data_IF_339515044981
#
_entry.id   IF_339515044981
#
_cell.length_a   1.000
_cell.length_b   1.000
_cell.length_c   1.000
_cell.angle_alpha   90.00
_cell.angle_beta   90.00
_cell.angle_gamma   90.00
#
_symmetry.space_group_name_H-M   'P 1'
#
loop_
_entity.id
_entity.type
_entity.pdbx_description
1 polymer ?
#
# COMPACT_ATOMS: atom_id res chain seq x y z
N UNK A 1 2.27 -15.67 3.16
CA UNK A 1 3.36 -14.74 3.24
C UNK A 1 4.47 -14.92 4.45
N UNK A 2 5.70 -15.31 4.29
CA UNK A 2 6.33 -15.58 5.47
C UNK A 2 7.02 -14.40 5.91
N UNK A 3 6.50 -13.98 6.90
CA UNK A 3 6.99 -12.72 7.21
C UNK A 3 8.54 -12.68 8.47
N UNK A 4 9.37 -13.73 8.32
CA UNK A 4 9.92 -14.04 9.45
C UNK A 4 11.14 -13.28 8.83
N UNK A 5 11.64 -13.69 7.95
CA UNK A 5 13.11 -13.24 7.11
C UNK A 5 12.73 -11.51 6.40
N UNK A 6 11.69 -11.27 6.12
CA UNK A 6 11.07 -10.01 5.60
C UNK A 6 12.11 -8.79 6.53
N UNK A 7 12.63 -8.28 5.41
CA UNK A 7 13.41 -7.33 6.01
C UNK A 7 13.45 -5.82 4.76
N UNK A 8 13.34 -4.41 5.57
CA UNK A 8 13.57 -3.20 4.75
C UNK A 8 15.07 -2.70 4.83
N UNK A 9 15.05 -2.94 3.54
CA UNK A 9 16.62 -2.63 3.36
C UNK A 9 16.81 -1.36 2.33
N UNK A 10 18.05 -0.73 2.36
CA UNK A 10 18.50 0.38 1.49
C UNK A 10 17.71 0.43 0.01
N UNK A 11 18.24 -0.85 -0.72
CA UNK A 11 17.09 -0.87 -1.86
C UNK A 11 15.92 -1.05 -1.73
N UNK A 12 14.93 -1.53 -0.85
CA UNK A 12 13.88 -1.18 -0.84
C UNK A 12 13.45 0.31 -1.02
N UNK A 13 14.16 1.15 -0.12
CA UNK A 13 13.48 2.09 0.15
C UNK A 13 14.22 3.11 -1.37
N UNK A 14 15.42 2.78 -1.98
CA UNK A 14 15.33 3.57 -3.34
C UNK A 14 14.49 3.55 -4.58
N UNK A 15 14.07 2.10 -4.29
CA UNK A 15 13.50 1.75 -5.88
C UNK A 15 11.73 2.13 -5.01
N UNK A 16 11.56 2.27 -4.07
CA UNK A 16 9.80 3.59 -3.36
C UNK A 16 10.24 4.88 -3.71
N UNK A 17 11.25 4.97 -3.49
CA UNK A 17 11.44 6.66 -3.91
C UNK A 17 11.86 7.06 -5.45
N UNK A 18 12.29 6.25 -6.37
CA UNK A 18 12.14 6.56 -7.46
C UNK A 18 10.63 6.05 -7.97
N UNK A 19 9.94 5.23 -7.55
CA UNK A 19 8.44 4.79 -7.75
C UNK A 19 7.68 6.03 -7.60
N UNK A 20 8.01 6.63 -6.49
CA UNK A 20 6.75 7.96 -5.90
C UNK A 20 7.46 9.11 -6.81
N UNK A 21 8.83 9.31 -7.48
CA UNK A 21 8.96 10.49 -8.05
C UNK A 21 8.66 10.65 -9.66
N UNK A 22 8.41 9.07 -10.34
CA UNK A 22 8.77 9.45 -11.85
C UNK A 22 7.41 8.39 -12.13
N UNK A 23 6.76 8.13 -10.97
CA UNK A 23 5.25 6.77 -11.16
C UNK A 23 5.54 6.19 -11.80
N UNK A 24 3.70 5.84 -12.10
CA UNK A 24 4.31 4.17 -12.83
C UNK A 24 4.80 3.65 -14.27
N UNK A 25 5.05 4.50 -14.86
CA UNK A 25 6.37 4.47 -16.00
C UNK A 25 7.90 3.63 -15.69
N UNK A 26 7.73 3.52 -14.35
CA UNK A 26 9.38 3.09 -13.71
C UNK A 26 8.53 1.36 -13.01
N UNK A 27 6.80 1.40 -13.09
CA UNK A 27 6.81 0.19 -12.48
C UNK A 27 7.55 -1.07 -13.19
N UNK A 28 7.58 -0.77 -14.63
CA UNK A 28 8.09 -2.13 -15.41
C UNK A 28 9.92 -2.54 -14.75
N UNK A 29 10.43 -1.58 -14.94
CA UNK A 29 11.90 -1.88 -14.13
C UNK A 29 12.06 -1.94 -12.91
N UNK A 30 11.01 -1.85 -12.06
CA UNK A 30 10.90 -2.09 -10.33
C UNK A 30 10.33 -3.42 -10.42
N UNK A 31 9.21 -3.85 -11.22
CA UNK A 31 8.74 -5.24 -11.37
C UNK A 31 9.86 -6.11 -11.67
N UNK A 32 10.85 -5.61 -12.81
CA UNK A 32 12.16 -6.26 -12.93
C UNK A 32 13.35 -6.78 -12.17
N UNK A 33 13.12 -6.02 -10.69
CA UNK A 33 14.01 -5.85 -9.78
C UNK A 33 13.33 -6.80 -8.58
N UNK A 34 11.95 -6.69 -8.57
CA UNK A 34 11.05 -7.39 -7.80
C UNK A 34 11.87 -8.97 -7.91
N UNK A 35 11.72 -9.05 -9.12
CA UNK A 35 11.61 -10.12 -9.44
C UNK A 35 13.39 -11.26 -9.50
N UNK A 36 14.09 -10.34 -9.12
CA UNK A 36 16.02 -10.99 -8.76
C UNK A 36 15.58 -11.71 -7.79
N UNK A 37 14.75 -11.52 -6.40
CA UNK A 37 14.94 -12.57 -4.94
C UNK A 37 13.62 -12.49 -4.77
N UNK A 38 12.88 -12.85 -3.79
CA UNK A 38 11.90 -13.17 -2.91
C UNK A 38 12.10 -12.07 -1.55
N UNK A 39 13.13 -11.96 -1.42
CA UNK A 39 13.83 -11.36 -0.23
C UNK A 39 13.24 -10.11 -0.74
N UNK A 40 13.78 -9.85 -1.68
CA UNK A 40 14.01 -7.87 -1.99
C UNK A 40 12.38 -7.80 -2.46
N UNK A 41 11.45 -8.72 -3.16
CA UNK A 41 10.28 -8.82 -3.52
C UNK A 41 9.21 -8.43 -2.17
N UNK A 42 9.45 -8.93 -1.06
CA UNK A 42 8.43 -9.01 -0.03
C UNK A 42 8.55 -7.50 1.17
N UNK A 43 10.42 -7.40 0.59
CA UNK A 43 10.85 -5.76 1.38
C UNK A 43 10.05 -5.01 0.83
N UNK A 44 9.93 -5.05 -0.79
CA UNK A 44 9.63 -3.59 -1.06
C UNK A 44 7.96 -3.80 -1.18
N UNK A 45 7.34 -4.93 -1.66
CA UNK A 45 5.77 -5.24 -1.48
C UNK A 45 5.23 -4.65 0.31
N UNK A 46 5.92 -5.30 0.79
CA UNK A 46 5.65 -4.58 2.67
C UNK A 46 6.00 -3.32 2.72
N UNK A 47 6.83 -2.44 2.33
CA UNK A 47 6.90 -1.19 1.50
C UNK A 47 6.44 -0.09 0.90
N UNK A 48 5.69 -0.54 0.27
CA UNK A 48 4.45 -0.09 -0.80
C UNK A 48 3.03 -0.22 -0.01
N UNK A 49 3.32 -1.15 0.44
CA UNK A 49 1.83 -0.87 1.69
C UNK A 49 1.56 -0.13 3.03
N UNK A 50 2.94 -0.07 3.34
CA UNK A 50 3.18 0.40 4.79
C UNK A 50 2.87 2.59 3.72
N UNK A 51 3.53 2.60 2.80
CA UNK A 51 3.78 4.08 2.14
C UNK A 51 1.91 4.25 1.69
N UNK A 52 1.27 3.35 1.58
CA UNK A 52 -0.30 3.27 0.86
C UNK A 52 -0.99 3.67 2.60
N UNK A 53 -0.49 2.80 3.65
CA UNK A 53 -0.99 2.96 4.59
C UNK A 53 -0.96 4.38 5.81
N UNK A 54 0.47 4.86 5.06
CA UNK A 54 0.59 5.93 5.57
C UNK A 54 -0.04 7.04 5.02
N UNK A 55 0.24 7.20 3.44
CA UNK A 55 -0.84 8.00 2.76
C UNK A 55 -2.30 8.51 3.04
N UNK A 56 -3.19 7.39 2.76
CA UNK A 56 -4.57 6.94 3.35
C UNK A 56 -4.85 7.44 4.99
N UNK A 57 -3.86 7.36 5.45
CA UNK A 57 -3.94 7.84 7.20
C UNK A 57 -3.84 9.36 6.86
N UNK A 58 -2.77 9.85 6.36
CA UNK A 58 -2.41 11.54 6.08
C UNK A 58 -3.92 11.88 5.83
N UNK A 59 -4.50 11.24 4.44
CA UNK A 59 -5.26 11.71 3.94
C UNK A 59 -6.89 12.29 4.76
N UNK A 60 -7.26 10.76 5.88
CA UNK A 60 -8.21 10.54 6.39
C UNK A 60 -8.28 10.84 7.91
N UNK A 61 -7.52 10.86 8.06
CA UNK A 61 -7.42 11.34 9.90
C UNK A 61 -7.75 13.03 10.01
N UNK A 62 -8.23 13.26 10.82
CA UNK A 62 -8.85 12.38 12.34
C UNK A 62 -10.05 11.74 12.16
N UNK A 63 -10.74 12.58 11.25
CA UNK A 63 -12.56 12.31 10.66
C UNK A 63 -12.32 11.98 9.38
N UNK A 64 -13.02 10.68 9.04
CA UNK A 64 -13.84 10.74 7.55
C UNK A 64 -15.22 10.09 8.03
N UNK A 65 -16.39 10.62 6.89
CA UNK A 65 -17.31 9.44 6.65
C UNK A 65 -16.87 8.31 5.43
N UNK A 66 -17.72 7.59 5.30
CA UNK A 66 -18.18 6.72 4.47
C UNK A 66 -18.14 6.77 3.19
N UNK A 67 -19.12 8.05 3.09
CA UNK A 67 -19.16 8.53 1.80
C UNK A 67 -17.73 9.43 1.43
N UNK A 68 -16.87 9.79 2.30
CA UNK A 68 -15.68 10.24 1.96
C UNK A 68 -14.86 9.70 1.36
N UNK A 69 -14.46 8.12 1.42
CA UNK A 69 -13.67 7.14 0.64
C UNK A 69 -14.30 6.75 -0.85
N UNK A 70 -15.62 6.47 -0.79
CA UNK A 70 -16.62 6.73 -1.92
C UNK A 70 -16.51 7.50 -3.11
N UNK A 71 -16.50 8.97 -2.20
CA UNK A 71 -16.36 9.92 -3.11
C UNK A 71 -14.69 10.03 -3.83
N UNK A 72 -13.76 9.69 -2.91
CA UNK A 72 -12.20 9.51 -3.11
C UNK A 72 -12.06 8.73 -4.39
N UNK A 73 -12.96 7.44 -3.98
CA UNK A 73 -12.57 6.13 -5.85
C UNK A 73 -13.06 6.73 -6.54
N UNK A 74 -14.32 7.25 -6.49
CA UNK A 74 -14.98 7.83 -7.70
C UNK A 74 -13.86 8.86 -8.45
N UNK A 75 -13.48 9.77 -7.85
CA UNK A 75 -12.77 11.32 -8.10
C UNK A 75 -11.12 10.75 -8.78
N UNK A 76 -10.26 9.93 -8.07
CA UNK A 76 -9.52 9.18 -8.75
C UNK A 76 -9.84 8.71 -9.57
N UNK A 77 -10.67 7.51 -10.20
CA UNK A 77 -11.64 6.89 -11.13
C UNK A 77 -11.76 7.67 -12.40
N UNK A 78 -12.19 8.96 -12.30
CA UNK A 78 -12.08 10.30 -13.00
C UNK A 78 -11.37 10.65 -13.63
N UNK A 79 -10.06 10.86 -12.83
CA UNK A 79 -8.67 11.55 -13.13
C UNK A 79 -8.01 10.26 -13.20
N UNK A 80 -8.51 8.83 -13.10
CA UNK A 80 -7.37 8.07 -14.20
C UNK A 80 -7.90 7.97 -15.66
N UNK A 81 -9.05 8.41 -16.02
CA UNK A 81 -9.08 8.47 -17.61
C UNK A 81 -9.62 7.25 -18.31
N UNK A 82 -8.64 6.85 -19.36
CA UNK A 82 -8.37 5.72 -19.83
C UNK A 82 -8.01 4.56 -19.13
N UNK A 83 -7.41 4.70 -18.10
CA UNK A 83 -6.47 3.65 -17.21
C UNK A 83 -7.71 3.59 -16.07
N UNK A 84 -8.61 4.18 -15.63
CA UNK A 84 -9.64 3.81 -14.82
C UNK A 84 -10.48 2.59 -14.73
N UNK A 85 -10.44 1.36 -15.89
CA UNK A 85 -10.76 0.35 -15.91
C UNK A 85 -9.63 -0.57 -15.14
N UNK A 86 -8.90 -0.08 -14.70
CA UNK A 86 -7.71 -0.63 -13.88
C UNK A 86 -7.98 -0.50 -12.34
N UNK A 87 -8.59 0.13 -11.96
CA UNK A 87 -8.95 0.34 -10.90
C UNK A 87 -10.53 0.29 -10.44
N UNK A 88 -10.53 -1.52 -9.29
CA UNK A 88 -11.84 -1.66 -8.98
C UNK A 88 -11.95 -1.32 -8.13
N UNK A 89 -13.45 -0.29 -7.91
CA UNK A 89 -13.67 0.79 -6.67
C UNK A 89 -14.19 -0.07 -5.51
N UNK A 90 -14.41 -1.22 -5.47
CA UNK A 90 -15.03 -1.90 -4.65
C UNK A 90 -13.16 -2.59 -3.88
N UNK A 91 -12.12 -2.79 -4.71
CA UNK A 91 -11.18 -2.85 -4.15
C UNK A 91 -10.35 -2.07 -3.52
N UNK A 92 -10.72 -0.34 -3.98
CA UNK A 92 -9.88 0.36 -3.40
C UNK A 92 -10.73 0.66 -2.01
N UNK A 93 -11.77 0.67 -2.44
CA UNK A 93 -12.53 1.01 -1.13
C UNK A 93 -12.31 0.50 -0.12
N UNK A 94 -11.88 -1.25 0.20
CA UNK A 94 -12.26 -2.01 1.04
C UNK A 94 -10.33 -1.87 1.44
N UNK A 95 -9.54 -1.53 0.61
CA UNK A 95 -7.83 -1.13 1.24
C UNK A 95 -8.54 0.10 1.95
N UNK A 96 -8.73 1.30 1.63
CA UNK A 96 -8.45 2.41 2.44
C UNK A 96 -9.36 2.17 3.75
N UNK A 97 -10.51 1.07 3.68
CA UNK A 97 -11.40 0.99 4.95
C UNK A 97 -10.67 0.56 6.18
N UNK A 98 -9.62 -0.93 5.89
CA UNK A 98 -8.88 -1.29 6.52
C UNK A 98 -7.74 -0.55 6.85
N UNK A 99 -7.37 0.21 6.23
CA UNK A 99 -6.05 1.19 6.73
C UNK A 99 -6.00 1.97 7.68
N UNK A 100 -7.37 2.37 7.76
CA UNK A 100 -7.85 3.73 8.68
C UNK A 100 -8.92 2.84 9.79
N UNK A 101 -9.01 1.97 9.56
CA UNK A 101 -9.79 0.49 10.71
C UNK A 101 -11.66 1.30 10.20
N UNK A 102 -11.43 1.21 9.40
CA UNK A 102 -13.63 1.94 9.10
C UNK A 102 -13.99 0.15 9.13
N UNK A 103 -15.46 0.73 8.73
CA UNK A 103 -16.19 -0.68 9.10
C UNK A 103 -15.99 -1.51 7.68
N UNK A 104 -15.71 -2.60 7.80
CA UNK A 104 -15.77 -3.40 6.43
C UNK A 104 -16.65 -3.30 5.05
N UNK A 105 -16.57 -3.89 4.29
CA UNK A 105 -17.65 -3.96 3.06
C UNK A 105 -18.31 -5.25 3.69
N UNK A 106 -19.90 -5.06 3.14
CA UNK A 106 -20.79 -6.14 3.84
C UNK A 106 -20.47 -7.42 3.02
N UNK A 107 -19.74 -7.71 1.76
CA UNK A 107 -19.25 -8.45 1.11
C UNK A 107 -17.99 -9.02 0.98
N UNK A 108 -17.53 -8.43 1.86
CA UNK A 108 -15.63 -8.64 2.15
C UNK A 108 -14.66 -8.08 1.47
N UNK A 109 -15.39 -7.27 -0.14
CA UNK A 109 -14.76 -7.20 -1.02
C UNK A 109 -14.38 -8.29 -1.58
N UNK A 110 -13.88 -7.63 -3.10
CA UNK A 110 -12.92 -9.01 -4.18
C UNK A 110 -11.50 -9.64 -3.33
N UNK A 111 -11.64 -10.47 -3.67
CA UNK A 111 -10.12 -11.22 -3.35
C UNK A 111 -8.98 -11.73 -4.20
N UNK A 112 -8.99 -10.39 -4.93
CA UNK A 112 -8.09 -10.69 -6.16
C UNK A 112 -6.51 -9.65 -5.73
N UNK A 113 -5.57 -10.24 -5.95
CA UNK A 113 -4.24 -10.10 -5.76
C UNK A 113 -3.93 -9.06 -6.57
N UNK A 114 -4.08 -9.55 -7.79
CA UNK A 114 -3.99 -8.43 -9.44
C UNK A 114 -4.60 -7.11 -9.07
N UNK A 115 -5.99 -7.05 -8.51
CA UNK A 115 -6.19 -5.86 -8.65
C UNK A 115 -6.19 -5.38 -7.19
N UNK A 116 -5.81 -5.55 -6.08
CA UNK A 116 -5.19 -5.02 -4.80
C UNK A 116 -4.06 -4.60 -5.58
N UNK A 117 -3.11 -4.75 -6.00
CA UNK A 117 -2.06 -4.08 -6.35
C UNK A 117 -2.15 -3.04 -7.14
N UNK A 118 -2.84 -3.23 -7.99
CA UNK A 118 -3.43 -1.99 -9.36
C UNK A 118 -4.26 -1.07 -7.91
N UNK A 119 -4.94 -1.16 -7.09
CA UNK A 119 -5.62 -0.13 -6.30
C UNK A 119 -4.94 0.38 -5.33
N UNK A 120 -3.81 -0.52 -4.79
CA UNK A 120 -3.12 0.20 -3.83
C UNK A 120 -1.73 1.20 -4.62
N UNK A 121 -1.20 1.04 -6.06
CA UNK A 121 -0.28 1.86 -6.64
C UNK A 121 -0.72 3.18 -7.02
N UNK A 122 -2.20 2.86 -7.63
CA UNK A 122 -2.94 4.06 -8.04
C UNK A 122 -3.70 4.98 -6.77
N UNK A 123 -3.89 4.51 -6.00
CA UNK A 123 -4.50 4.69 -4.82
C UNK A 123 -3.29 6.32 -4.40
N UNK A 124 -2.20 5.36 -3.90
CA UNK A 124 -0.44 5.84 -3.38
C UNK A 124 -0.44 6.96 -4.40
N UNK A 125 -0.09 6.56 -5.65
CA UNK A 125 0.32 8.05 -6.37
C UNK A 125 -0.26 9.27 -6.34
N UNK A 126 -1.85 8.96 -6.80
CA UNK A 126 -2.95 9.99 -6.43
C UNK A 126 -2.87 10.67 -5.04
N UNK A 127 -2.31 10.12 -4.40
CA UNK A 127 -2.33 10.83 -2.97
C UNK A 127 -1.48 11.40 -3.05
N UNK A 128 -0.19 11.10 -3.46
CA UNK A 128 1.27 12.04 -3.27
C UNK A 128 1.43 12.91 -4.42
N UNK A 129 0.31 12.66 -5.58
CA UNK A 129 0.41 13.83 -6.46
C UNK A 129 -0.62 15.23 -5.79
N UNK A 130 -1.74 14.52 -5.26
CA UNK A 130 -2.90 15.57 -4.39
C UNK A 130 -2.25 16.10 -3.30
N UNK A 131 -1.17 15.16 -2.94
CA UNK A 131 -0.85 16.20 -1.56
C UNK A 131 0.64 17.53 -2.04
N UNK A 132 1.30 17.09 -3.28
CA UNK A 132 1.62 17.88 -3.97
C UNK A 132 3.29 18.42 -3.12
N UNK A 133 3.72 17.10 -2.78
CA UNK A 133 4.52 17.34 -1.64
C UNK A 133 6.16 18.10 -2.10
N UNK A 134 6.81 18.32 -1.80
CA UNK A 134 8.25 19.30 -1.83
C UNK A 134 9.27 17.99 -1.74
N UNK A 135 10.29 18.57 -1.87
CA UNK A 135 11.59 17.45 -2.03
C UNK A 135 11.61 16.54 -0.53
N UNK A 136 11.52 17.83 0.81
CA UNK A 136 11.97 17.39 1.87
C UNK A 136 10.84 16.78 2.66
N UNK A 137 9.77 17.05 2.22
CA UNK A 137 8.35 16.30 2.71
C UNK A 137 8.14 15.10 2.15
N UNK A 138 8.68 14.79 0.75
CA UNK A 138 8.53 13.34 0.05
C UNK A 138 9.41 12.36 0.84
N UNK A 139 10.47 12.87 1.34
CA UNK A 139 11.74 12.27 2.46
C UNK A 139 11.18 11.82 3.47
N UNK A 140 10.44 13.12 4.24
CA UNK A 140 10.11 12.40 5.45
C UNK A 140 8.65 11.72 5.10
N UNK A 141 8.28 11.69 4.07
CA UNK A 141 7.05 10.61 3.75
C UNK A 141 7.49 9.34 3.47
N UNK A 142 8.65 9.69 3.45
CA UNK A 142 9.30 7.73 3.00
C UNK A 142 9.84 7.10 4.17
N UNK A 143 10.32 8.07 5.32
CA UNK A 143 10.99 7.70 6.79
C UNK A 143 9.88 7.36 7.31
N UNK A 144 8.64 7.68 7.22
CA UNK A 144 7.55 7.33 7.95
C UNK A 144 6.52 5.99 7.22
N UNK A 145 6.89 6.15 6.14
CA UNK A 145 6.68 4.76 5.51
C UNK A 145 7.49 3.44 6.36
N UNK A 146 8.72 3.84 5.85
CA UNK A 146 9.74 2.62 6.55
C UNK A 146 9.39 2.53 8.05
N UNK A 147 8.82 3.70 8.32
CA UNK A 147 8.81 3.35 9.94
C UNK A 147 7.47 2.62 10.68
N UNK A 148 6.24 2.84 9.82
CA UNK A 148 5.59 2.17 9.81
C UNK A 148 5.11 1.09 9.23
N UNK A 149 6.07 0.59 8.02
CA UNK A 149 6.33 -1.06 7.84
C UNK A 149 6.74 -1.62 8.79
N UNK A 150 8.03 -1.19 9.63
CA UNK A 150 8.83 -2.33 10.45
C UNK A 150 7.67 -2.30 11.62
N UNK A 151 7.46 -1.42 12.26
CA UNK A 151 6.02 -1.84 13.36
C UNK A 151 5.33 -2.96 12.97
N UNK A 152 4.80 -2.69 11.59
CA UNK A 152 3.75 -3.61 11.00
C UNK A 152 4.23 -5.20 11.03
N UNK A 153 5.44 -5.09 10.28
CA UNK A 153 5.96 -6.48 10.30
C UNK A 153 6.02 -7.03 11.36
N UNK A 154 6.89 -6.32 12.49
CA UNK A 154 6.86 -6.83 13.78
C UNK A 154 5.27 -7.29 14.39
N UNK A 155 4.71 -6.47 14.27
CA UNK A 155 3.01 -6.97 14.67
C UNK A 155 2.66 -7.95 13.80
N UNK A 156 3.00 -8.33 13.06
CA UNK A 156 2.76 -10.18 11.89
C UNK A 156 3.41 -10.83 12.19
N UNK A 157 4.68 -10.81 12.71
CA UNK A 157 5.87 -11.57 13.30
C UNK A 157 5.45 -11.89 14.62
N UNK A 158 4.79 -11.18 15.47
CA UNK A 158 4.05 -11.56 16.91
C UNK A 158 2.75 -12.29 16.60
N UNK A 159 1.99 -12.03 15.97
CA UNK A 159 1.08 -12.64 15.54
C UNK A 159 0.87 -14.13 15.01
N UNK A 160 2.09 -14.28 14.39
CA UNK A 160 2.60 -15.68 13.55
C UNK A 160 2.88 -16.84 14.61
N UNK A 161 3.86 -15.76 15.62
CA UNK A 161 4.66 -16.69 16.58
C UNK A 161 3.52 -16.98 17.50
N UNK A 162 1.94 -16.48 17.64
CA UNK A 162 1.42 -16.57 18.65
C UNK A 162 0.31 -17.55 18.15
N UNK A 163 0.11 -17.75 17.20
CA UNK A 163 -0.87 -18.86 16.32
C UNK A 163 -0.62 -20.34 16.91
N UNK A 164 -1.57 -21.10 17.98
CA UNK A 164 -1.38 -22.29 18.02
C UNK A 164 -0.74 -22.95 16.96
N UNK A 165 0.26 -24.26 16.48
CA UNK A 165 0.40 -25.21 16.13
C UNK A 165 -0.69 -25.76 16.01
N UNK A 166 -1.75 -26.42 15.02
CA UNK A 166 -2.14 -26.53 14.86
C UNK A 166 -1.95 -28.15 14.77
N UNK A 167 -1.88 -28.78 15.56
CA UNK A 167 -1.12 -29.87 16.12
C UNK A 167 -1.73 -30.97 15.14
N UNK A 168 -1.18 -32.11 14.27
CA UNK A 168 -1.80 -33.27 13.15
C UNK A 168 -1.61 -34.52 14.71
N UNK A 169 -3.16 -34.51 15.07
CA UNK A 169 -3.13 -35.94 15.22
C UNK A 169 -3.56 -36.69 14.58
#
# INVERSE_FOLDING_TARGET
>A
MDYSAVEIREKNILALRAFLLEGPVTWASLQSEMQKDDETAAGYMSLLYGAFNVAVRRKFAPAYTVGDIVRFVAELRIKSGEEAGLINPLVAEDMIRRAIGAPPLKDGGPDDVSLALHAEVYVLLYLITEADLGRAELEQFIDEAVAYTEEWLVARRAEASAAPSSGTV
#
